data_IF_856317791950
#
_entry.id   IF_856317791950
#
_cell.length_a   1.000
_cell.length_b   1.000
_cell.length_c   1.000
_cell.angle_alpha   90.00
_cell.angle_beta   90.00
_cell.angle_gamma   90.00
#
_symmetry.space_group_name_H-M   'P 1'
#
loop_
_entity.id
_entity.type
_entity.pdbx_description
1 polymer ?
#
# COMPACT_ATOMS: atom_id res chain seq x y z
N UNK A 1 -29.97 15.82 24.74
CA UNK A 1 -29.01 15.50 24.38
C UNK A 1 -28.82 13.73 24.89
N UNK A 2 -28.33 13.25 23.78
CA UNK A 2 -28.27 12.09 23.58
C UNK A 2 -27.12 11.33 23.13
N UNK A 3 -26.09 11.23 24.30
CA UNK A 3 -25.04 10.53 24.59
C UNK A 3 -24.48 9.28 23.58
N UNK A 4 -24.29 9.41 22.78
CA UNK A 4 -23.56 7.95 22.12
C UNK A 4 -22.50 7.24 23.23
N UNK A 5 -22.38 6.15 23.82
CA UNK A 5 -21.66 5.44 24.29
C UNK A 5 -21.16 4.54 23.16
N UNK A 6 -19.89 4.67 23.18
CA UNK A 6 -19.26 4.10 22.44
C UNK A 6 -18.08 3.65 23.08
N UNK A 7 -18.59 2.18 23.75
CA UNK A 7 -17.43 1.46 24.24
C UNK A 7 -17.79 0.05 23.61
N UNK A 8 -16.73 -0.07 22.24
CA UNK A 8 -16.34 -0.73 21.60
C UNK A 8 -15.08 -0.81 21.22
N UNK A 9 -14.00 -1.12 21.82
CA UNK A 9 -12.60 -1.31 21.79
C UNK A 9 -12.78 -2.53 20.77
N UNK A 10 -12.73 -2.59 19.44
CA UNK A 10 -12.23 -3.34 18.63
C UNK A 10 -11.53 -4.68 18.67
N UNK A 11 -11.89 -6.02 18.97
CA UNK A 11 -11.53 -6.99 19.27
C UNK A 11 -9.93 -6.97 18.65
N UNK A 12 -8.69 -7.00 19.33
CA UNK A 12 -7.58 -7.03 19.41
C UNK A 12 -7.28 -8.57 18.15
N UNK A 13 -7.96 -9.55 17.54
CA UNK A 13 -8.37 -10.88 17.23
C UNK A 13 -8.97 -10.65 15.72
N UNK A 14 -8.85 -9.60 15.78
CA UNK A 14 -9.41 -9.41 14.15
C UNK A 14 -8.94 -8.79 13.55
N UNK A 15 -7.47 -7.68 13.70
CA UNK A 15 -6.46 -6.87 12.90
C UNK A 15 -5.70 -7.88 12.08
N UNK A 16 -5.37 -8.18 11.41
CA UNK A 16 -4.55 -8.67 10.68
C UNK A 16 -3.17 -8.08 11.28
N UNK A 17 -2.26 -8.44 10.93
CA UNK A 17 -1.06 -7.54 11.91
C UNK A 17 -0.28 -7.20 10.62
N UNK A 18 -0.33 -5.73 10.48
CA UNK A 18 0.75 -5.29 9.61
C UNK A 18 2.04 -5.13 10.08
N UNK A 19 3.06 -5.52 9.04
CA UNK A 19 4.21 -5.25 9.29
C UNK A 19 4.83 -4.18 9.53
N UNK A 20 4.81 -3.06 8.72
CA UNK A 20 5.44 -1.01 9.19
C UNK A 20 3.92 -0.87 8.39
N UNK A 21 4.10 0.50 9.07
CA UNK A 21 3.59 1.69 8.26
C UNK A 21 4.08 2.45 7.17
N UNK A 22 3.81 2.36 5.98
CA UNK A 22 4.88 2.86 4.58
C UNK A 22 4.51 4.68 4.53
N UNK A 23 5.30 5.19 4.31
CA UNK A 23 5.60 6.60 4.08
C UNK A 23 6.50 6.95 3.19
N UNK A 24 5.84 8.19 2.11
CA UNK A 24 6.59 8.12 1.27
C UNK A 24 8.14 9.38 1.73
N UNK A 25 9.21 9.45 1.13
CA UNK A 25 10.36 9.68 1.57
C UNK A 25 10.74 11.01 0.63
N UNK A 26 9.67 11.23 -0.06
CA UNK A 26 9.73 12.82 -0.26
C UNK A 26 8.84 13.94 0.14
N UNK A 27 7.63 13.66 0.41
CA UNK A 27 6.42 14.74 1.45
C UNK A 27 6.50 13.90 2.62
N UNK A 28 6.87 12.77 3.10
CA UNK A 28 6.68 12.08 4.48
C UNK A 28 4.99 12.50 5.11
N UNK A 29 4.61 11.95 3.43
CA UNK A 29 2.61 11.62 3.52
C UNK A 29 2.94 10.17 3.32
N UNK A 30 1.67 9.72 4.78
CA UNK A 30 1.61 8.09 4.41
C UNK A 30 0.87 7.53 3.63
N UNK A 31 1.57 6.48 2.67
CA UNK A 31 1.10 5.62 1.32
C UNK A 31 0.76 4.89 1.95
N UNK A 32 1.10 3.38 2.84
CA UNK A 32 0.56 2.68 3.02
C UNK A 32 0.29 1.93 4.58
N UNK A 33 -0.89 1.57 4.90
CA UNK A 33 -1.22 1.39 6.46
C UNK A 33 -1.20 -0.17 6.62
N UNK A 34 -1.41 -0.68 5.62
CA UNK A 34 -1.55 -2.36 5.48
C UNK A 34 -0.73 -2.97 5.01
N UNK A 35 0.93 -2.83 5.01
CA UNK A 35 1.65 -4.18 4.27
C UNK A 35 2.22 -5.17 5.43
N UNK A 36 2.70 -6.26 4.22
CA UNK A 36 3.32 -7.29 4.81
C UNK A 36 4.86 -7.02 4.16
N UNK A 37 5.84 -7.40 5.26
CA UNK A 37 7.01 -7.71 4.40
C UNK A 37 7.45 -8.93 4.04
N UNK A 38 8.04 -8.76 2.67
CA UNK A 38 8.90 -9.68 2.20
C UNK A 38 9.76 -10.59 3.17
N UNK A 39 9.34 -11.90 2.50
CA UNK A 39 10.11 -13.00 3.52
C UNK A 39 11.77 -12.87 3.46
N UNK A 40 12.36 -12.43 1.88
CA UNK A 40 13.36 -12.66 1.40
C UNK A 40 14.37 -11.49 1.92
N UNK A 41 13.59 -10.30 1.41
CA UNK A 41 13.95 -8.81 1.19
C UNK A 41 13.21 -7.86 2.05
N UNK A 42 13.54 -7.72 3.41
CA UNK A 42 12.93 -7.17 4.37
C UNK A 42 13.07 -5.83 4.42
N UNK A 43 13.39 -4.88 3.22
CA UNK A 43 13.28 -3.78 2.78
C UNK A 43 12.16 -3.75 1.51
N UNK A 44 11.50 -4.84 1.20
CA UNK A 44 10.01 -4.81 0.36
C UNK A 44 8.90 -5.23 1.01
N UNK A 45 8.09 -4.37 0.85
CA UNK A 45 6.67 -4.75 1.36
C UNK A 45 5.46 -5.06 0.60
N UNK A 46 4.84 -5.60 0.49
CA UNK A 46 3.68 -6.50 -0.60
C UNK A 46 2.40 -5.86 0.78
N UNK A 47 1.54 -4.63 -0.30
CA UNK A 47 -0.30 -4.83 -0.07
C UNK A 47 -0.99 -5.49 -0.79
N UNK A 48 -2.01 -5.76 -0.57
CA UNK A 48 -3.18 -5.63 -1.82
C UNK A 48 -4.50 -4.90 -1.78
N UNK A 49 -4.79 -4.45 -0.86
CA UNK A 49 -5.31 -2.81 -0.78
C UNK A 49 -5.36 -1.75 -2.34
N UNK A 50 -6.22 -1.65 -3.24
CA UNK A 50 -5.77 -0.60 -4.24
C UNK A 50 -5.84 0.42 -3.69
N UNK A 51 -4.85 1.16 -4.26
CA UNK A 51 -4.73 2.48 -3.80
C UNK A 51 -5.46 2.87 -5.15
N UNK A 52 -6.10 3.77 -4.68
CA UNK A 52 -7.27 4.50 -5.53
C UNK A 52 -6.78 5.15 -7.28
N UNK A 53 -7.53 4.58 -8.02
CA UNK A 53 -7.04 4.51 -9.41
C UNK A 53 -7.06 5.85 -10.09
N UNK A 54 -5.49 6.21 -10.75
CA UNK A 54 -4.85 6.63 -11.68
C UNK A 54 -5.53 6.43 -12.49
N UNK A 55 -6.15 7.42 -13.59
CA UNK A 55 -7.00 7.08 -14.50
C UNK A 55 -6.13 6.67 -16.21
N UNK A 56 -6.38 5.25 -16.36
CA UNK A 56 -5.65 4.42 -17.60
C UNK A 56 -6.68 5.09 -18.79
N UNK A 57 -6.70 5.36 -19.93
CA UNK A 57 -7.07 4.89 -20.81
C UNK A 57 -6.81 3.38 -21.99
N UNK A 58 -7.80 3.02 -21.97
CA UNK A 58 -8.25 1.80 -22.43
C UNK A 58 -7.43 1.15 -23.65
N UNK A 59 -7.07 -0.08 -23.82
CA UNK A 59 -6.87 -1.12 -25.27
C UNK A 59 -5.31 -0.96 -25.29
N UNK A 60 -4.59 -2.11 -24.84
CA UNK A 60 -3.55 -2.49 -25.60
C UNK A 60 -3.47 -3.94 -24.64
N UNK A 61 -3.25 -4.93 -25.38
CA UNK A 61 -3.00 -6.48 -24.51
C UNK A 61 -1.80 -6.44 -23.36
N UNK A 62 -2.30 -5.94 -22.38
CA UNK A 62 -1.18 -5.48 -21.35
C UNK A 62 -0.71 -7.36 -21.07
N UNK A 63 0.65 -7.52 -21.25
CA UNK A 63 1.29 -8.95 -20.74
C UNK A 63 1.63 -9.07 -19.87
N UNK A 64 0.64 -9.71 -18.78
CA UNK A 64 0.45 -9.92 -17.25
C UNK A 64 1.79 -9.45 -16.72
N UNK A 65 3.11 -9.46 -17.21
CA UNK A 65 3.84 -9.82 -16.53
C UNK A 65 4.49 -7.97 -16.41
N UNK A 66 3.82 -7.34 -16.69
CA UNK A 66 4.24 -5.78 -17.28
C UNK A 66 3.95 -5.46 -15.80
N UNK A 67 5.14 -5.01 -14.62
CA UNK A 67 5.10 -4.06 -13.59
C UNK A 67 4.59 -2.47 -13.77
N UNK A 68 3.71 -2.22 -13.00
CA UNK A 68 3.04 -0.66 -13.47
C UNK A 68 3.48 0.09 -12.94
N UNK A 69 3.95 1.23 -12.84
CA UNK A 69 4.52 2.08 -11.62
C UNK A 69 3.67 2.68 -10.74
N UNK A 70 4.03 2.47 -9.11
CA UNK A 70 3.37 3.10 -8.73
C UNK A 70 3.84 4.72 -8.04
N UNK A 71 3.19 5.69 -8.01
CA UNK A 71 3.65 7.38 -8.04
C UNK A 71 3.07 7.61 -6.89
N UNK A 72 4.05 8.76 -6.07
CA UNK A 72 3.59 9.35 -4.95
C UNK A 72 2.33 10.28 -5.60
N UNK A 73 1.43 10.63 -4.93
CA UNK A 73 0.08 11.87 -5.81
C UNK A 73 0.27 13.15 -5.15
N UNK A 74 1.59 13.41 -4.67
CA UNK A 74 1.35 14.38 -3.87
C UNK A 74 3.59 15.43 -4.51
N UNK A 75 4.14 14.53 -4.24
CA UNK A 75 5.62 14.62 -5.03
C UNK A 75 5.58 13.65 -6.44
N UNK A 76 5.29 12.75 -6.96
CA UNK A 76 5.47 12.39 -8.55
C UNK A 76 6.54 11.77 -8.05
N UNK A 77 7.52 11.01 -7.31
CA UNK A 77 8.15 10.48 -7.24
C UNK A 77 7.71 9.29 -7.33
N UNK A 78 8.29 7.74 -7.82
CA UNK A 78 7.82 6.60 -7.69
C UNK A 78 8.37 5.68 -6.45
N UNK A 79 7.62 5.59 -5.80
CA UNK A 79 7.75 4.54 -4.69
C UNK A 79 7.64 3.03 -5.13
N UNK A 80 7.32 2.54 -6.24
CA UNK A 80 7.15 1.24 -6.72
C UNK A 80 6.27 0.91 -7.93
N UNK A 81 5.76 -0.24 -7.94
CA UNK A 81 5.30 -1.21 -9.08
C UNK A 81 4.19 -1.64 -8.50
N UNK A 82 3.23 -2.33 -9.08
CA UNK A 82 1.96 -3.25 -9.24
C UNK A 82 2.02 -4.29 -9.82
N UNK A 83 2.05 -5.60 -9.74
CA UNK A 83 2.10 -6.72 -10.66
C UNK A 83 0.58 -7.18 -10.45
N UNK A 84 0.03 -6.79 -11.56
CA UNK A 84 -1.36 -7.70 -11.87
C UNK A 84 -1.69 -9.00 -11.75
N UNK A 85 -0.89 -9.60 -12.04
CA UNK A 85 -1.00 -11.31 -12.29
C UNK A 85 -1.08 -11.57 -10.39
N UNK A 86 -0.59 -11.38 -9.79
CA UNK A 86 -0.21 -11.38 -8.47
C UNK A 86 -1.38 -10.74 -7.64
N UNK A 87 -1.64 -9.81 -8.14
CA UNK A 87 -2.71 -8.27 -7.25
C UNK A 87 -2.13 -7.69 -6.17
N UNK A 88 -0.56 -7.43 -6.48
CA UNK A 88 -0.04 -7.20 -5.15
C UNK A 88 0.89 -5.62 -5.19
N UNK A 89 0.86 -5.14 -4.74
CA UNK A 89 1.90 -3.95 -4.52
C UNK A 89 3.08 -4.41 -4.33
N UNK A 90 4.06 -3.92 -4.43
CA UNK A 90 5.59 -4.48 -4.08
C UNK A 90 5.71 -2.59 -3.37
N UNK A 91 6.67 -2.80 -2.37
CA UNK A 91 7.07 -1.67 -1.75
C UNK A 91 8.67 -1.43 -1.36
N UNK A 92 9.20 -0.92 -2.30
CA UNK A 92 10.94 -0.97 -1.82
C UNK A 92 11.47 0.84 -2.00
N UNK A 93 10.72 1.53 -2.39
CA UNK A 93 11.45 3.07 -2.14
C UNK A 93 10.52 3.82 -0.85
N UNK A 94 10.24 3.46 0.15
CA UNK A 94 9.45 3.79 0.87
C UNK A 94 10.11 3.53 2.26
N UNK A 95 9.74 4.90 2.96
CA UNK A 95 10.05 4.64 4.71
C UNK A 95 9.27 3.69 4.97
N UNK A 96 9.55 2.53 6.01
CA UNK A 96 8.78 1.68 6.98
C UNK A 96 9.07 2.67 8.26
N UNK A 97 8.08 2.66 9.35
CA UNK A 97 7.90 2.60 10.89
C UNK A 97 7.08 1.46 11.47
N UNK A 98 7.93 0.77 12.00
CA UNK A 98 7.29 -0.63 13.44
C UNK A 98 6.72 -0.01 14.47
#
# INVERSE_FOLDING_TARGET
>A
SRGINITQKPDASSLRPTDAVLICPGCMLLVCHDCQRHETNRNQYRAIDDPEPVNTKKEQEVQDDILRPILCSEYGIELDSYEPKEELYHFANVLASH
#
